data_IF_824661991721
#
_entry.id   IF_824661991721
#
_cell.length_a   1.000
_cell.length_b   1.000
_cell.length_c   1.000
_cell.angle_alpha   90.00
_cell.angle_beta   90.00
_cell.angle_gamma   90.00
#
_symmetry.space_group_name_H-M   'P 1'
#
loop_
_entity.id
_entity.type
_entity.pdbx_description
1 polymer ?
#
# COMPACT_ATOMS: atom_id res chain seq x y z
N UNK A 1 -13.23 54.47 -37.04
CA UNK A 1 -12.80 54.92 -35.33
C UNK A 1 -13.20 52.98 -34.88
N UNK A 2 -12.14 52.34 -34.34
CA UNK A 2 -12.10 50.93 -33.79
C UNK A 2 -11.18 50.60 -32.60
N UNK A 3 -12.35 50.53 -31.74
CA UNK A 3 -11.99 50.05 -30.22
C UNK A 3 -11.57 48.69 -30.05
N UNK A 4 -10.46 48.36 -29.68
CA UNK A 4 -10.04 47.37 -29.48
C UNK A 4 -10.23 46.65 -27.90
N UNK A 5 -11.32 45.66 -28.03
CA UNK A 5 -11.14 45.44 -26.23
C UNK A 5 -9.87 44.90 -25.77
N UNK A 6 -9.40 44.86 -24.93
CA UNK A 6 -8.30 44.05 -23.90
C UNK A 6 -8.50 42.59 -23.73
N UNK A 7 -7.62 41.91 -24.53
CA UNK A 7 -7.00 40.26 -24.29
C UNK A 7 -7.20 39.83 -23.03
N UNK A 8 -8.28 39.12 -22.54
CA UNK A 8 -8.42 38.41 -21.28
C UNK A 8 -6.52 37.31 -21.37
N UNK A 9 -5.56 37.85 -20.48
CA UNK A 9 -4.66 36.68 -20.23
C UNK A 9 -5.48 35.72 -19.45
N UNK A 10 -5.63 34.15 -20.04
CA UNK A 10 -5.37 33.45 -19.13
C UNK A 10 -4.26 33.28 -18.02
N UNK A 11 -4.88 33.07 -17.24
CA UNK A 11 -3.73 32.37 -15.64
C UNK A 11 -3.77 31.23 -15.79
N UNK A 12 -2.47 30.47 -15.88
CA UNK A 12 -2.61 29.28 -15.75
C UNK A 12 -2.40 29.40 -14.26
N UNK A 13 -3.20 28.63 -13.43
CA UNK A 13 -3.48 28.37 -12.18
C UNK A 13 -2.36 27.04 -11.91
N UNK A 14 -1.24 27.31 -11.42
CA UNK A 14 -0.26 26.38 -11.30
C UNK A 14 -0.67 25.79 -9.95
N UNK A 15 -1.43 24.58 -9.72
CA UNK A 15 -1.42 23.96 -8.72
C UNK A 15 -0.38 24.11 -7.65
N UNK A 16 -0.09 24.61 -6.27
CA UNK A 16 1.23 24.38 -5.04
C UNK A 16 1.22 23.22 -5.40
N UNK A 17 2.29 22.85 -5.79
CA UNK A 17 3.13 21.95 -5.38
C UNK A 17 3.20 21.84 -3.71
N UNK A 18 2.51 20.95 -3.11
CA UNK A 18 2.24 20.38 -1.89
C UNK A 18 3.51 19.46 -2.16
N UNK A 19 4.46 19.82 -0.79
CA UNK A 19 5.48 19.06 -0.43
C UNK A 19 4.92 17.50 0.01
N UNK A 20 3.86 16.84 -0.84
CA UNK A 20 2.92 15.92 -0.75
C UNK A 20 3.92 14.13 -0.37
N UNK A 21 3.27 13.86 0.77
CA UNK A 21 3.63 12.85 1.00
C UNK A 21 3.50 11.69 -0.08
N UNK A 22 4.38 11.05 -0.02
CA UNK A 22 4.08 9.95 -1.77
C UNK A 22 3.22 9.47 -0.93
N UNK A 23 1.85 9.13 -1.77
CA UNK A 23 1.16 7.81 -1.79
C UNK A 23 1.84 6.30 -2.37
N UNK A 24 1.88 5.52 -1.29
CA UNK A 24 2.17 4.26 -2.05
C UNK A 24 1.18 2.70 -1.23
N UNK A 25 0.84 1.92 -2.18
CA UNK A 25 0.35 0.79 -1.41
C UNK A 25 1.25 -0.15 -1.07
N UNK A 26 1.29 -0.27 0.16
CA UNK A 26 1.25 -1.32 0.92
C UNK A 26 0.66 -2.73 1.37
N UNK A 27 1.25 -3.86 1.65
CA UNK A 27 1.10 -5.18 1.55
C UNK A 27 1.18 -5.28 2.79
N UNK A 28 1.01 -6.67 3.54
CA UNK A 28 0.35 -7.66 4.77
C UNK A 28 2.16 -7.97 4.72
N UNK A 29 3.06 -8.39 4.11
CA UNK A 29 4.40 -8.79 4.03
C UNK A 29 5.30 -8.01 4.59
N UNK A 30 5.02 -6.06 4.51
CA UNK A 30 5.64 -5.69 5.14
C UNK A 30 5.38 -4.75 6.18
N UNK A 31 3.97 -4.96 6.34
CA UNK A 31 3.59 -3.73 7.14
C UNK A 31 3.03 -4.67 8.41
N UNK A 32 2.75 -5.99 8.55
CA UNK A 32 3.34 -6.94 9.50
C UNK A 32 4.68 -6.89 10.42
N UNK A 33 5.85 -6.98 9.82
CA UNK A 33 6.64 -6.86 10.79
C UNK A 33 6.91 -5.73 10.50
N UNK A 34 6.91 -4.50 10.30
CA UNK A 34 6.80 -2.91 10.36
C UNK A 34 6.17 -3.06 11.65
N UNK A 35 4.77 -3.29 12.03
CA UNK A 35 4.43 -2.82 13.16
C UNK A 35 4.65 -4.06 14.57
N UNK A 36 5.12 -5.58 14.76
CA UNK A 36 5.57 -6.38 15.25
C UNK A 36 6.76 -6.96 15.74
N UNK A 37 7.19 -6.40 14.57
CA UNK A 37 8.67 -7.66 14.49
C UNK A 37 9.93 -6.11 15.04
N UNK A 38 10.38 -6.36 15.93
CA UNK A 38 12.04 -5.57 16.55
C UNK A 38 12.99 -5.60 16.43
N UNK A 39 13.79 -6.68 15.18
CA UNK A 39 14.63 -6.85 14.32
C UNK A 39 14.72 -6.15 13.39
N UNK A 40 15.65 -6.80 12.28
CA UNK A 40 16.48 -6.17 11.11
C UNK A 40 15.07 -6.15 10.09
N UNK A 41 14.57 -7.04 9.87
CA UNK A 41 13.10 -7.08 8.87
C UNK A 41 12.20 -6.05 9.48
N UNK A 42 11.73 -5.77 10.48
CA UNK A 42 10.91 -4.89 11.05
C UNK A 42 11.37 -3.20 11.34
N UNK A 43 12.50 -3.30 11.55
CA UNK A 43 13.55 -2.18 11.07
C UNK A 43 13.42 -1.95 9.45
N UNK A 44 13.99 -2.77 8.71
CA UNK A 44 13.74 -2.56 6.84
C UNK A 44 12.75 -2.21 6.48
N UNK A 45 11.26 -2.50 7.03
CA UNK A 45 9.91 -2.30 6.84
C UNK A 45 9.80 -0.88 7.06
N UNK A 46 9.94 -0.69 8.87
CA UNK A 46 9.78 0.91 8.92
C UNK A 46 10.38 2.00 8.24
N UNK A 47 11.96 1.63 7.96
CA UNK A 47 12.43 2.89 6.98
C UNK A 47 12.29 2.67 5.81
N UNK A 48 11.39 1.60 5.11
CA UNK A 48 10.86 1.70 3.54
C UNK A 48 9.64 2.65 3.60
N UNK A 49 8.86 2.12 5.06
CA UNK A 49 7.20 3.40 5.28
C UNK A 49 7.60 4.53 5.30
N UNK A 50 8.30 4.86 5.88
CA UNK A 50 8.79 6.50 6.56
C UNK A 50 8.46 7.25 5.43
N UNK A 51 7.67 8.68 5.69
CA UNK A 51 7.41 9.70 5.53
C UNK A 51 6.45 9.43 4.48
N UNK A 52 5.80 8.32 4.19
CA UNK A 52 4.99 7.89 3.03
C UNK A 52 3.40 8.00 3.35
N UNK A 53 2.49 8.16 2.56
CA UNK A 53 1.03 7.89 2.89
C UNK A 53 0.99 7.03 2.45
N UNK A 54 0.09 5.72 3.30
CA UNK A 54 0.06 4.22 2.82
C UNK A 54 -1.74 4.21 2.45
N UNK A 55 -2.03 3.47 1.64
CA UNK A 55 -3.21 2.50 1.42
C UNK A 55 -3.20 1.25 1.27
N UNK A 56 -4.13 0.16 1.41
CA UNK A 56 -4.06 -1.02 1.20
C UNK A 56 -5.85 -1.76 0.84
N UNK A 57 -5.58 -2.29 0.37
CA UNK A 57 -7.28 -2.96 0.04
C UNK A 57 -7.57 -3.46 1.81
N UNK A 58 -8.67 -3.42 2.25
CA UNK A 58 -9.50 -3.67 3.45
C UNK A 58 -9.25 -5.14 4.06
N UNK A 59 -8.26 -5.86 3.17
CA UNK A 59 -7.91 -7.47 3.42
C UNK A 59 -6.95 -7.46 3.96
N UNK A 60 -5.70 -6.33 4.34
CA UNK A 60 -4.80 -6.15 5.27
C UNK A 60 -4.92 -6.79 6.26
N UNK A 61 -6.14 -5.85 6.77
CA UNK A 61 -6.59 -6.14 8.61
C UNK A 61 -6.29 -7.54 8.80
N UNK A 62 -7.50 -8.61 8.01
CA UNK A 62 -7.07 -9.84 8.21
C UNK A 62 -5.79 -10.52 7.77
N UNK A 63 -5.66 -10.41 6.74
CA UNK A 63 -3.84 -10.66 6.17
C UNK A 63 -3.09 -10.49 7.54
N UNK A 64 -3.15 -9.34 7.61
CA UNK A 64 -1.89 -9.23 9.13
C UNK A 64 -2.57 -10.35 10.52
N UNK A 65 -3.71 -10.17 10.80
CA UNK A 65 -3.99 -10.68 12.10
C UNK A 65 -3.64 -12.32 11.72
N UNK A 66 -3.97 -12.64 10.44
CA UNK A 66 -3.78 -14.30 10.44
C UNK A 66 -2.06 -14.46 10.47
N UNK A 67 -0.97 -13.45 9.51
CA UNK A 67 -0.11 -13.46 10.13
C UNK A 67 0.49 -13.72 11.32
N UNK A 68 0.52 -12.71 12.52
CA UNK A 68 0.49 -12.92 13.94
C UNK A 68 -0.14 -13.72 14.50
N UNK A 69 -1.71 -14.13 14.29
CA UNK A 69 -2.17 -15.66 15.12
C UNK A 69 -0.78 -16.55 14.75
N UNK A 70 -0.37 -16.98 13.28
CA UNK A 70 0.38 -17.97 13.22
C UNK A 70 1.86 -18.09 14.01
N UNK A 71 2.31 -16.96 14.19
CA UNK A 71 3.50 -16.53 15.10
C UNK A 71 3.08 -16.72 16.53
N UNK A 72 2.04 -16.62 16.83
CA UNK A 72 1.98 -16.53 18.33
C UNK A 72 1.59 -17.99 18.32
N UNK A 73 0.46 -18.63 17.80
CA UNK A 73 0.54 -20.31 17.92
C UNK A 73 1.78 -20.92 17.65
N UNK A 74 2.71 -20.31 17.18
CA UNK A 74 4.12 -20.88 17.06
C UNK A 74 5.08 -20.67 18.01
N UNK A 75 4.82 -19.70 19.09
CA UNK A 75 5.79 -19.59 19.91
C UNK A 75 6.78 -18.10 19.09
N UNK A 76 6.55 -17.58 18.35
CA UNK A 76 7.41 -16.82 17.38
C UNK A 76 7.32 -15.44 17.59
N UNK A 77 6.43 -15.49 18.20
CA UNK A 77 5.56 -13.65 19.03
C UNK A 77 5.01 -13.94 19.73
N UNK A 78 5.34 -13.24 21.60
CA UNK A 78 4.75 -12.89 22.60
C UNK A 78 3.38 -12.51 22.12
N UNK A 79 2.10 -13.04 23.17
CA UNK A 79 0.73 -12.65 22.82
C UNK A 79 0.89 -11.03 22.96
N UNK A 80 1.04 -10.70 23.91
CA UNK A 80 0.89 -9.37 24.72
C UNK A 80 1.51 -8.07 23.23
N UNK A 81 2.54 -8.88 22.73
CA UNK A 81 3.24 -8.14 21.43
C UNK A 81 2.02 -8.01 20.59
N UNK A 82 1.59 -8.91 19.64
CA UNK A 82 0.52 -9.28 19.12
C UNK A 82 -0.35 -8.13 19.28
N UNK A 83 -0.45 -8.46 20.48
CA UNK A 83 -2.10 -7.62 20.92
C UNK A 83 -1.53 -5.93 21.08
N UNK A 84 -0.51 -5.43 21.59
CA UNK A 84 0.06 -3.92 21.00
C UNK A 84 0.11 -3.89 19.80
N UNK A 85 1.05 -4.60 18.71
CA UNK A 85 0.66 -4.30 17.41
C UNK A 85 -1.00 -4.60 16.64
N UNK A 86 -1.54 -5.24 17.05
CA UNK A 86 -3.20 -5.01 16.71
C UNK A 86 -3.57 -3.81 16.88
N UNK A 87 -3.55 -2.91 18.48
CA UNK A 87 -3.49 -1.69 18.64
C UNK A 87 -2.92 -0.25 17.58
N UNK A 88 -1.96 -0.69 17.52
CA UNK A 88 -0.92 0.21 16.32
C UNK A 88 -1.67 -0.17 14.96
N UNK A 89 -1.89 -1.65 14.97
CA UNK A 89 -2.68 -1.53 13.12
C UNK A 89 -4.10 -0.45 12.93
N UNK A 90 -4.73 -0.43 14.65
CA UNK A 90 -6.23 0.40 14.31
C UNK A 90 -5.57 1.46 14.14
N UNK A 91 -4.84 2.21 14.93
CA UNK A 91 -4.33 3.50 15.03
C UNK A 91 -3.94 4.34 13.90
N UNK A 92 -3.22 3.37 13.13
CA UNK A 92 -2.35 3.82 11.97
C UNK A 92 -3.27 4.54 10.99
N UNK A 93 -3.05 5.63 9.77
CA UNK A 93 -3.57 6.32 9.67
C UNK A 93 -3.52 5.99 7.81
N UNK A 94 -3.85 4.51 7.74
CA UNK A 94 -3.66 3.62 6.98
C UNK A 94 -4.65 4.02 5.71
N UNK A 95 -5.14 4.16 4.63
CA UNK A 95 -6.22 4.53 3.61
C UNK A 95 -6.54 3.19 3.47
N UNK A 96 -7.26 2.46 3.91
CA UNK A 96 -7.93 1.27 3.47
C UNK A 96 -9.35 1.13 2.54
N UNK A 97 -9.24 0.59 1.17
CA UNK A 97 -9.85 0.60 0.53
C UNK A 97 -10.99 -0.58 0.01
N UNK A 98 -11.86 -0.35 -0.16
CA UNK A 98 -12.57 -1.40 0.02
C UNK A 98 -12.57 -2.41 -1.54
N UNK A 99 -12.29 -3.28 -1.69
CA UNK A 99 -11.81 -4.68 -2.55
C UNK A 99 -13.51 -4.85 -3.46
N UNK A 100 -14.22 -4.70 -4.02
CA UNK A 100 -15.08 -4.75 -4.58
C UNK A 100 -14.74 -3.97 -5.58
N UNK A 101 -14.48 -2.63 -5.73
CA UNK A 101 -14.14 -2.20 -6.76
C UNK A 101 -13.05 -2.68 -7.42
N UNK A 102 -11.91 -3.19 -6.71
CA UNK A 102 -10.91 -3.65 -7.75
C UNK A 102 -10.79 -5.21 -8.11
N UNK A 103 -12.27 -5.88 -7.77
CA UNK A 103 -12.63 -7.44 -8.30
C UNK A 103 -12.56 -7.84 -9.67
N UNK A 104 -12.77 -6.91 -10.27
CA UNK A 104 -12.52 -6.76 -12.25
C UNK A 104 -11.36 -6.89 -12.68
N UNK A 105 -10.25 -6.33 -12.07
CA UNK A 105 -8.68 -6.30 -12.04
C UNK A 105 -8.49 -7.67 -11.69
N UNK A 106 -8.49 -8.04 -10.16
CA UNK A 106 -8.20 -9.11 -9.59
C UNK A 106 -8.77 -10.12 -10.23
N UNK A 107 -9.66 -10.25 -11.29
CA UNK A 107 -10.27 -11.73 -12.04
C UNK A 107 -9.20 -11.46 -13.35
N UNK A 108 -9.23 -10.33 -14.03
CA UNK A 108 -8.02 -10.35 -14.94
C UNK A 108 -6.73 -10.59 -14.68
N UNK A 109 -6.58 -11.06 -13.54
CA UNK A 109 -4.93 -11.22 -13.25
C UNK A 109 -4.97 -12.85 -12.88
N UNK A 110 -6.31 -13.48 -12.74
CA UNK A 110 -6.61 -14.86 -12.18
C UNK A 110 -5.74 -15.78 -12.36
N UNK A 111 -4.57 -15.91 -13.43
CA UNK A 111 -4.13 -16.47 -14.33
C UNK A 111 -2.38 -16.43 -14.19
N UNK A 112 -2.05 -15.61 -12.71
CA UNK A 112 -1.01 -15.18 -12.50
C UNK A 112 -0.92 -14.98 -11.32
N UNK A 113 -1.67 -14.02 -10.39
CA UNK A 113 -1.89 -14.08 -9.01
C UNK A 113 -2.90 -14.66 -8.27
N UNK A 114 -2.82 -14.96 -6.99
CA UNK A 114 -3.98 -15.08 -6.20
C UNK A 114 -4.82 -13.86 -6.16
N UNK A 115 -6.51 -14.24 -5.85
CA UNK A 115 -7.63 -12.90 -5.69
C UNK A 115 -6.53 -12.03 -4.70
N UNK A 116 -6.05 -12.90 -3.73
CA UNK A 116 -5.26 -11.54 -2.44
C UNK A 116 -4.24 -10.42 -3.04
N UNK A 117 -3.24 -11.28 -3.80
CA UNK A 117 -2.15 -10.56 -4.37
C UNK A 117 -2.49 -9.70 -5.39
N UNK A 118 -3.58 -9.88 -6.01
CA UNK A 118 -4.16 -8.93 -7.39
C UNK A 118 -4.70 -7.89 -6.75
N UNK A 119 -5.69 -7.93 -5.80
CA UNK A 119 -6.12 -6.98 -4.90
C UNK A 119 -4.78 -5.56 -4.32
N UNK A 120 -3.88 -6.05 -4.10
CA UNK A 120 -2.63 -4.94 -4.22
C UNK A 120 -2.50 -4.14 -5.46
N UNK A 121 -2.18 -5.09 -6.18
CA UNK A 121 -1.79 -4.66 -7.54
C UNK A 121 -2.80 -4.05 -7.85
N UNK A 122 -4.31 -4.72 -8.60
CA UNK A 122 -5.28 -3.37 -8.84
C UNK A 122 -5.64 -2.31 -8.00
N UNK A 123 -5.47 -1.57 -7.12
CA UNK A 123 -5.36 -0.56 -6.46
C UNK A 123 -4.03 -0.17 -6.66
N UNK A 124 -2.41 -0.72 -6.32
CA UNK A 124 -1.87 0.56 -7.08
C UNK A 124 -1.98 0.72 -8.89
N UNK A 125 -2.51 -0.15 -9.37
CA UNK A 125 -2.71 0.59 -10.84
C UNK A 125 -4.23 1.73 -10.62
N UNK A 126 -5.15 1.14 -9.74
CA UNK A 126 -6.08 2.64 -9.41
C UNK A 126 -5.44 3.94 -9.35
N UNK A 127 -4.78 3.41 -8.48
CA UNK A 127 -4.45 5.15 -7.56
C UNK A 127 -2.72 5.46 -8.46
N UNK A 128 -2.51 4.53 -9.86
CA UNK A 128 -1.59 5.27 -10.51
C UNK A 128 0.10 5.22 -9.38
N UNK A 129 0.49 4.56 -8.34
CA UNK A 129 1.37 4.19 -6.95
C UNK A 129 2.24 3.19 -7.18
N UNK A 130 3.19 3.25 -6.33
CA UNK A 130 4.28 1.76 -6.26
C UNK A 130 3.32 1.16 -5.05
N UNK A 131 3.27 -0.47 -5.89
CA UNK A 131 3.29 -1.37 -4.73
C UNK A 131 4.12 -1.94 -3.86
N UNK A 132 4.13 -1.50 -2.57
CA UNK A 132 5.53 -2.07 -1.69
C UNK A 132 5.21 -3.36 -1.61
N UNK A 133 6.29 -4.14 -1.44
CA UNK A 133 6.06 -5.97 -0.95
C UNK A 133 7.53 -6.74 -0.46
N UNK A 134 7.20 -7.50 0.41
CA UNK A 134 8.70 -8.59 0.73
C UNK A 134 8.49 -9.33 -0.71
N UNK A 135 7.37 -9.79 -1.82
CA UNK A 135 7.17 -10.59 -1.97
C UNK A 135 7.60 -10.80 -3.18
N UNK A 136 9.65 -11.58 -3.17
CA UNK A 136 10.24 -11.18 -4.83
C UNK A 136 9.05 -11.52 -5.94
N UNK A 137 8.20 -13.04 -5.53
CA UNK A 137 7.36 -13.53 -6.86
C UNK A 137 6.16 -12.40 -7.54
N UNK A 138 5.65 -11.64 -6.63
CA UNK A 138 4.80 -10.58 -7.08
C UNK A 138 5.14 -9.69 -8.44
N UNK A 139 6.37 -9.33 -7.95
CA UNK A 139 6.97 -8.39 -8.68
C UNK A 139 8.06 -9.22 -10.17
N UNK A 140 7.73 -10.06 -9.98
CA UNK A 140 7.96 -11.12 -11.73
C UNK A 140 6.89 -11.30 -11.97
N UNK A 141 5.57 -11.01 -11.45
CA UNK A 141 4.57 -11.71 -11.84
C UNK A 141 3.91 -11.05 -13.48
N UNK A 142 3.47 -12.08 -14.53
CA UNK A 142 3.30 -10.85 -15.77
C UNK A 142 1.79 -9.98 -15.54
N UNK A 143 1.54 -9.51 -16.14
CA UNK A 143 0.41 -8.49 -16.66
C UNK A 143 0.07 -7.32 -15.95
N UNK A 144 1.14 -7.41 -14.96
CA UNK A 144 1.32 -5.78 -14.02
C UNK A 144 1.20 -4.40 -15.04
N UNK A 145 0.69 -3.40 -14.26
CA UNK A 145 0.64 -2.18 -14.95
C UNK A 145 1.06 -1.06 -13.68
N UNK A 146 1.42 -1.63 -12.61
CA UNK A 146 2.23 -0.28 -11.68
C UNK A 146 3.22 -1.21 -11.40
N UNK A 147 4.53 -0.10 -10.79
CA UNK A 147 5.51 -0.51 -10.41
C UNK A 147 5.64 -1.29 -9.22
N UNK A 148 6.52 -2.08 -9.16
CA UNK A 148 6.50 -2.77 -7.69
C UNK A 148 7.88 -2.62 -7.38
N UNK A 149 8.00 -2.31 -5.72
CA UNK A 149 9.49 -2.19 -5.23
C UNK A 149 9.40 -3.17 -4.19
N UNK A 150 10.42 -4.26 -4.05
CA UNK A 150 10.81 -5.18 -3.03
C UNK A 150 11.40 -4.55 -2.04
N UNK A 151 10.96 -4.49 -0.71
CA UNK A 151 12.00 -4.55 0.63
C UNK A 151 12.09 -5.87 0.97
N UNK A 152 13.62 -6.44 1.39
CA UNK A 152 14.08 -7.84 2.07
C UNK A 152 14.91 -7.09 2.73
#
# INVERSE_FOLDING_TARGET
MQAEGPAVESRSRRRPRSCGRIVIVVDASILAPALADDNSDGEAARAGLRGQTLAAPELIDLEIASVWRRQVMAGQLEARRADLALADLLALPLQRIAHRQLLTRCWELRHNLTPYDAAYVALAELLDVVLVTGDKRLSRSPGLRCRVQVIS
#
